data_IF_235156500264
#
_entry.id   IF_235156500264
#
_cell.length_a   1.000
_cell.length_b   1.000
_cell.length_c   1.000
_cell.angle_alpha   90.00
_cell.angle_beta   90.00
_cell.angle_gamma   90.00
#
_symmetry.space_group_name_H-M   'P 1'
#
loop_
_entity.id
_entity.type
_entity.pdbx_description
1 polymer ?
#
# COMPACT_ATOMS: atom_id res chain seq x y z
N UNK A 1 -21.69 18.37 -20.39
CA UNK A 1 -21.92 17.26 -21.93
C UNK A 1 -20.87 16.18 -21.85
N UNK A 2 -21.06 15.05 -21.86
CA UNK A 2 -20.11 13.83 -22.00
C UNK A 2 -20.30 13.38 -23.17
N UNK A 3 -19.37 12.31 -23.80
CA UNK A 3 -19.60 11.82 -24.85
C UNK A 3 -20.10 10.29 -24.59
N UNK A 4 -20.51 9.55 -23.14
CA UNK A 4 -20.28 8.07 -23.05
C UNK A 4 -21.82 7.54 -23.19
N UNK A 5 -22.90 8.56 -23.73
CA UNK A 5 -24.67 8.15 -24.45
C UNK A 5 -25.32 7.90 -22.85
N UNK A 6 -25.88 6.78 -22.77
CA UNK A 6 -26.45 6.34 -21.37
C UNK A 6 -26.11 5.61 -20.73
N UNK A 7 -24.33 5.56 -20.79
CA UNK A 7 -23.14 5.03 -19.75
C UNK A 7 -22.64 5.82 -18.53
N UNK A 8 -22.89 5.90 -17.39
CA UNK A 8 -22.42 6.38 -16.59
C UNK A 8 -20.88 6.73 -16.14
N UNK A 9 -20.27 7.79 -15.87
CA UNK A 9 -18.73 8.06 -15.85
C UNK A 9 -18.03 6.95 -14.69
N UNK A 10 -19.00 6.43 -13.55
CA UNK A 10 -18.20 5.52 -13.28
C UNK A 10 -18.38 4.46 -13.01
N UNK A 11 -19.31 3.58 -14.23
CA UNK A 11 -19.56 2.15 -14.78
C UNK A 11 -18.65 2.37 -16.03
N UNK A 12 -18.28 3.65 -16.83
CA UNK A 12 -16.97 3.72 -17.43
C UNK A 12 -15.36 3.52 -16.78
N UNK A 13 -15.54 4.13 -15.73
CA UNK A 13 -14.15 4.05 -14.76
C UNK A 13 -13.91 2.33 -14.40
N UNK A 14 -15.13 2.21 -13.90
CA UNK A 14 -15.22 0.88 -13.57
C UNK A 14 -14.44 -0.47 -14.49
N UNK A 15 -15.35 -0.02 -15.84
CA UNK A 15 -14.62 -0.90 -16.79
C UNK A 15 -13.06 -0.77 -17.32
N UNK A 16 -12.74 0.96 -17.33
CA UNK A 16 -11.28 1.07 -17.66
C UNK A 16 -10.38 0.31 -16.58
N UNK A 17 -10.94 0.65 -15.10
CA UNK A 17 -9.98 -0.27 -14.07
C UNK A 17 -9.69 -1.28 -13.99
N UNK A 18 -10.98 -2.28 -14.58
CA UNK A 18 -11.08 -3.88 -14.93
C UNK A 18 -10.38 -4.55 -16.18
N UNK A 19 -9.80 -3.38 -17.12
CA UNK A 19 -9.45 -3.41 -18.42
C UNK A 19 -8.16 -3.14 -18.23
N UNK A 20 -7.65 -2.01 -17.86
CA UNK A 20 -6.44 -1.88 -17.56
C UNK A 20 -5.61 -2.65 -16.63
N UNK A 21 -6.11 -2.45 -15.25
CA UNK A 21 -5.52 -3.16 -14.14
C UNK A 21 -4.97 -2.01 -13.27
N UNK A 22 -5.66 -1.01 -13.78
CA UNK A 22 -5.19 0.40 -13.15
C UNK A 22 -6.24 1.22 -12.48
N UNK A 23 -5.73 2.31 -11.37
CA UNK A 23 -6.54 3.43 -10.79
C UNK A 23 -6.75 4.31 -12.01
N UNK A 24 -7.86 4.97 -12.16
CA UNK A 24 -7.92 6.04 -13.31
C UNK A 24 -8.30 7.59 -12.49
N UNK A 25 -7.54 8.16 -11.95
CA UNK A 25 -8.04 9.68 -11.68
C UNK A 25 -9.08 10.35 -12.01
N UNK A 26 -9.60 11.46 -11.27
CA UNK A 26 -10.78 12.36 -11.80
C UNK A 26 -10.54 12.92 -13.41
N UNK A 27 -9.33 14.00 -13.29
CA UNK A 27 -8.87 14.06 -14.36
C UNK A 27 -8.95 13.64 -15.71
N UNK A 28 -8.03 12.43 -15.49
CA UNK A 28 -8.45 11.49 -16.78
C UNK A 28 -10.17 10.65 -17.36
N UNK A 29 -10.35 10.61 -16.37
CA UNK A 29 -11.70 10.31 -16.06
C UNK A 29 -12.26 11.42 -16.80
N UNK A 30 -12.64 12.53 -16.74
CA UNK A 30 -12.75 13.90 -17.39
C UNK A 30 -12.62 14.26 -18.54
N UNK A 31 -10.96 13.73 -18.88
CA UNK A 31 -10.74 13.63 -20.39
C UNK A 31 -11.23 12.63 -21.16
N UNK A 32 -11.32 11.36 -20.85
CA UNK A 32 -12.17 9.81 -21.62
C UNK A 32 -13.31 10.34 -21.96
N UNK A 33 -14.39 11.00 -20.83
CA UNK A 33 -15.74 11.16 -20.93
C UNK A 33 -16.17 12.54 -22.01
N UNK A 34 -14.88 13.33 -21.33
CA UNK A 34 -15.11 14.58 -22.91
C UNK A 34 -15.16 14.56 -23.92
N UNK A 35 -13.93 13.73 -24.37
CA UNK A 35 -13.79 13.55 -26.18
C UNK A 35 -14.27 12.97 -26.43
N UNK A 36 -14.20 12.90 -27.66
CA UNK A 36 -14.95 12.28 -29.09
C UNK A 36 -14.25 11.14 -29.51
N UNK A 37 -14.73 10.67 -30.67
CA UNK A 37 -14.11 9.54 -31.02
C UNK A 37 -12.60 9.96 -32.00
N UNK A 38 -12.79 11.09 -32.36
CA UNK A 38 -12.13 11.80 -33.35
C UNK A 38 -10.99 12.66 -32.17
N UNK A 39 -11.07 12.44 -30.95
CA UNK A 39 -9.62 13.06 -29.64
C UNK A 39 -10.26 14.23 -29.69
N UNK A 40 -11.35 14.94 -30.21
CA UNK A 40 -11.58 16.55 -30.16
C UNK A 40 -12.54 16.44 -28.68
N UNK A 41 -12.89 17.93 -28.23
CA UNK A 41 -13.52 18.02 -26.85
C UNK A 41 -15.31 18.20 -27.68
N UNK A 42 -16.19 17.83 -26.67
CA UNK A 42 -17.34 18.05 -26.99
C UNK A 42 -18.07 19.59 -26.73
N UNK A 43 -17.17 20.17 -26.21
CA UNK A 43 -17.20 21.30 -26.62
C UNK A 43 -16.17 22.66 -25.94
N UNK A 44 -16.00 23.43 -26.35
CA UNK A 44 -15.09 24.30 -25.85
C UNK A 44 -14.88 24.46 -24.46
N UNK A 45 -15.59 24.78 -23.27
CA UNK A 45 -15.58 24.93 -22.34
C UNK A 45 -14.82 23.56 -21.73
N UNK A 46 -15.29 22.34 -22.29
CA UNK A 46 -14.72 21.20 -21.36
C UNK A 46 -12.96 21.26 -22.00
N UNK A 47 -12.81 21.38 -23.24
CA UNK A 47 -11.40 22.06 -23.65
C UNK A 47 -10.56 22.80 -22.58
N UNK A 48 -11.22 23.98 -22.67
CA UNK A 48 -10.58 25.00 -21.59
C UNK A 48 -10.63 24.80 -19.90
N UNK A 49 -11.41 23.61 -19.42
CA UNK A 49 -11.17 23.08 -18.51
C UNK A 49 -10.34 21.89 -18.33
N UNK A 50 -10.34 21.40 -19.20
CA UNK A 50 -8.61 20.11 -18.92
C UNK A 50 -7.63 20.74 -19.74
N UNK A 51 -7.26 22.12 -19.96
CA UNK A 51 -6.45 23.31 -20.31
C UNK A 51 -6.05 23.50 -18.83
N UNK A 52 -6.60 24.13 -18.67
CA UNK A 52 -6.87 24.51 -16.95
C UNK A 52 -6.30 23.33 -15.72
N UNK A 53 -6.72 22.37 -16.20
CA UNK A 53 -6.59 21.20 -15.55
C UNK A 53 -5.15 20.62 -15.53
N UNK A 54 -4.88 20.63 -17.13
CA UNK A 54 -3.22 20.12 -16.98
C UNK A 54 -2.16 21.36 -16.16
N UNK A 55 -2.48 22.78 -16.74
CA UNK A 55 -1.53 23.61 -16.39
C UNK A 55 -1.56 23.38 -14.64
N UNK A 56 -2.75 23.35 -13.61
CA UNK A 56 -2.72 22.99 -12.54
C UNK A 56 -1.88 21.54 -11.63
N UNK A 57 -2.07 20.76 -13.03
CA UNK A 57 -1.39 19.31 -12.38
C UNK A 57 0.12 19.60 -12.39
N UNK A 58 0.53 20.47 -13.22
CA UNK A 58 1.73 20.98 -13.39
C UNK A 58 2.36 21.92 -12.34
N UNK A 59 1.00 22.37 -11.68
CA UNK A 59 1.66 23.71 -10.62
C UNK A 59 2.08 22.77 -9.29
N UNK A 60 0.40 21.93 -8.69
CA UNK A 60 0.46 21.45 -7.28
C UNK A 60 0.91 19.88 -7.21
N UNK A 61 1.26 19.25 -8.14
CA UNK A 61 1.96 17.98 -8.23
C UNK A 61 1.28 16.62 -7.84
N UNK A 62 0.11 17.75 -7.53
CA UNK A 62 -1.23 16.29 -6.57
C UNK A 62 -2.55 16.38 -7.97
N UNK A 63 -2.84 15.34 -8.03
CA UNK A 63 -3.40 15.63 -8.99
C UNK A 63 -5.32 15.81 -8.89
N UNK A 64 -5.59 15.52 -7.56
CA UNK A 64 -7.02 15.61 -7.12
C UNK A 64 -7.12 17.49 -6.30
N UNK A 65 -6.12 17.81 -6.06
CA UNK A 65 -6.24 18.75 -5.63
C UNK A 65 -6.35 19.89 -6.91
N UNK A 66 -5.58 19.78 -7.95
CA UNK A 66 -5.78 19.99 -9.01
C UNK A 66 -7.06 20.32 -9.78
N UNK A 67 -7.67 19.36 -9.81
CA UNK A 67 -8.89 19.30 -9.80
C UNK A 67 -9.95 19.61 -9.23
N UNK A 68 -9.92 19.64 -7.86
CA UNK A 68 -10.48 20.70 -6.80
C UNK A 68 -10.84 22.24 -7.21
N UNK A 69 -9.72 22.37 -7.72
CA UNK A 69 -9.44 24.18 -8.02
C UNK A 69 -10.01 24.23 -9.30
N UNK A 70 -10.15 23.68 -10.37
CA UNK A 70 -10.51 23.79 -11.61
C UNK A 70 -12.22 23.69 -11.57
N UNK A 71 -12.76 22.91 -10.84
CA UNK A 71 -14.26 21.87 -10.71
C UNK A 71 -14.46 22.51 -9.56
N UNK A 72 -14.10 22.90 -8.93
CA UNK A 72 -14.40 23.15 -7.01
C UNK A 72 -14.16 22.41 -6.28
N UNK A 73 -14.39 22.81 -4.84
CA UNK A 73 -15.05 21.38 -4.11
C UNK A 73 -15.82 20.84 -4.45
N UNK A 74 -15.65 19.55 -4.23
CA UNK A 74 -16.87 18.74 -4.00
C UNK A 74 -17.74 18.87 -2.19
N UNK A 75 -19.05 18.58 -3.22
CA UNK A 75 -19.72 18.34 -1.38
C UNK A 75 -20.18 17.17 -0.66
N UNK A 76 -20.53 17.44 0.27
CA UNK A 76 -20.18 16.27 0.98
C UNK A 76 -20.93 15.38 0.47
N UNK A 77 -21.06 13.69 0.61
CA UNK A 77 -21.88 12.92 -0.17
C UNK A 77 -21.71 12.95 -1.54
N UNK A 78 -21.64 14.06 -2.08
CA UNK A 78 -21.62 13.77 -3.70
C UNK A 78 -20.62 14.01 -4.45
N UNK A 79 -20.08 12.76 -4.85
CA UNK A 79 -18.45 12.78 -5.50
C UNK A 79 -18.50 12.90 -6.89
N UNK A 80 -18.30 13.62 -8.00
CA UNK A 80 -18.59 14.13 -9.49
C UNK A 80 -17.42 13.01 -9.96
N UNK A 81 -18.22 12.69 -10.86
CA UNK A 81 -16.86 11.55 -11.65
C UNK A 81 -17.04 9.86 -11.18
N UNK A 82 -17.14 9.97 -9.80
CA UNK A 82 -17.10 8.64 -9.25
C UNK A 82 -18.42 7.82 -8.89
N UNK A 83 -19.56 8.64 -9.36
CA UNK A 83 -20.96 7.98 -9.39
C UNK A 83 -21.84 7.65 -7.81
N UNK A 84 -21.30 7.77 -7.34
CA UNK A 84 -21.82 8.01 -5.80
C UNK A 84 -23.20 9.04 -6.10
N UNK A 85 -23.99 9.08 -5.95
CA UNK A 85 -25.68 9.50 -6.54
C UNK A 85 -25.53 10.35 -5.26
N UNK A 86 -27.05 11.22 -5.50
CA UNK A 86 -27.70 11.90 -4.59
C UNK A 86 -27.16 11.66 -2.69
N UNK A 87 -27.23 12.36 -2.24
CA UNK A 87 -27.28 12.13 -0.77
C UNK A 87 -28.62 11.75 -0.11
N UNK A 88 -28.89 10.96 0.38
CA UNK A 88 -29.81 10.11 1.52
C UNK A 88 -30.68 11.01 2.14
N UNK A 89 -29.79 12.01 3.05
CA UNK A 89 -30.19 13.24 3.44
C UNK A 89 -31.57 13.95 3.04
N UNK A 90 -31.60 14.25 1.72
CA UNK A 90 -32.73 15.06 0.85
C UNK A 90 -33.52 13.94 1.13
N UNK A 91 -33.43 12.67 0.78
CA UNK A 91 -34.58 11.85 0.43
C UNK A 91 -35.55 11.73 1.38
N UNK A 92 -35.42 12.01 2.87
CA UNK A 92 -36.50 11.96 4.04
C UNK A 92 -37.47 12.57 4.09
N UNK A 93 -37.57 13.75 2.92
CA UNK A 93 -39.23 14.02 3.15
C UNK A 93 -39.98 14.01 1.57
N UNK A 94 -39.71 12.90 0.77
CA UNK A 94 -40.84 12.83 0.14
C UNK A 94 -41.72 11.49 -0.39
N UNK A 95 -41.53 10.83 0.29
CA UNK A 95 -41.54 9.05 -0.06
C UNK A 95 -42.36 8.36 1.26
N UNK A 96 -43.79 8.76 1.44
CA UNK A 96 -44.27 7.89 2.46
C UNK A 96 -45.09 7.14 1.45
N UNK A 97 -44.57 6.26 0.67
CA UNK A 97 -44.58 4.85 -0.89
C UNK A 97 -43.99 4.30 -1.16
N UNK A 98 -44.10 2.80 0.05
CA UNK A 98 -43.47 1.54 -0.92
C UNK A 98 -42.77 1.52 -1.97
N UNK A 99 -41.48 1.31 -1.10
CA UNK A 99 -40.53 0.04 -2.48
C UNK A 99 -39.27 -0.13 -1.81
N UNK A 100 -39.25 -1.43 -1.23
CA UNK A 100 -38.10 -1.72 -1.05
C UNK A 100 -37.17 -1.93 -1.74
N UNK A 101 -35.69 -1.12 -1.60
CA UNK A 101 -34.36 -1.24 -2.10
C UNK A 101 -33.30 -1.52 -1.33
N UNK A 102 -33.16 -2.71 -0.50
CA UNK A 102 -32.09 -2.79 0.33
C UNK A 102 -30.46 -2.03 -0.23
N UNK A 103 -30.20 -0.95 0.25
CA UNK A 103 -29.04 -0.36 0.24
C UNK A 103 -28.17 -0.32 1.99
N UNK A 104 -27.91 -1.21 1.83
CA UNK A 104 -27.24 -1.43 3.78
C UNK A 104 -26.03 -1.12 3.19
N UNK A 105 -25.52 0.12 3.98
CA UNK A 105 -25.29 0.39 4.59
C UNK A 105 -25.11 -0.47 6.23
N UNK A 106 -23.95 -0.89 6.91
CA UNK A 106 -23.81 -1.27 7.77
C UNK A 106 -25.05 -1.29 8.74
N UNK A 107 -25.77 -1.95 8.81
CA UNK A 107 -27.05 -2.34 9.69
C UNK A 107 -26.74 -1.78 11.06
N UNK A 108 -27.76 -0.91 11.76
CA UNK A 108 -27.29 -0.38 13.08
C UNK A 108 -26.52 -1.88 13.72
N UNK A 109 -26.81 -2.85 13.85
CA UNK A 109 -26.41 -4.47 14.36
C UNK A 109 -24.73 -4.35 14.16
N UNK A 110 -24.59 -4.07 12.72
CA UNK A 110 -22.93 -4.25 12.48
C UNK A 110 -22.16 -3.36 13.39
N UNK A 111 -22.41 -2.13 13.33
CA UNK A 111 -22.07 -0.78 14.02
C UNK A 111 -22.11 -1.07 15.36
N UNK A 112 -23.23 -1.69 16.11
CA UNK A 112 -23.22 -2.16 17.87
C UNK A 112 -21.79 -3.33 17.73
N UNK A 113 -22.02 -4.26 16.73
CA UNK A 113 -20.92 -4.90 16.69
C UNK A 113 -19.47 -4.96 17.07
N UNK A 114 -19.35 -3.91 15.92
CA UNK A 114 -17.97 -3.34 15.62
C UNK A 114 -17.35 -1.93 16.83
N UNK A 115 -18.45 -2.08 17.66
CA UNK A 115 -18.14 -0.90 18.92
C UNK A 115 -17.69 -2.26 19.91
N UNK A 116 -18.17 -3.02 20.21
CA UNK A 116 -18.24 -3.78 21.18
C UNK A 116 -16.74 -4.94 20.85
N UNK A 117 -16.42 -5.04 19.69
CA UNK A 117 -14.73 -5.61 19.48
C UNK A 117 -13.75 -3.69 19.57
N UNK A 118 -14.28 -2.86 19.28
CA UNK A 118 -13.37 -2.06 19.85
C UNK A 118 -13.39 -1.60 20.99
N UNK A 119 -14.25 -2.08 21.92
CA UNK A 119 -14.10 -1.95 23.69
C UNK A 119 -13.51 -3.13 24.14
N UNK A 120 -13.38 -4.46 23.67
CA UNK A 120 -12.46 -5.26 23.71
C UNK A 120 -11.15 -5.54 23.48
N UNK A 121 -10.95 -4.44 22.60
CA UNK A 121 -9.44 -4.39 21.90
C UNK A 121 -8.90 -3.76 22.96
N UNK A 122 -9.47 -2.19 23.12
CA UNK A 122 -9.13 -1.70 24.40
C UNK A 122 -9.10 -1.99 25.50
N UNK A 123 -9.68 -3.06 25.67
CA UNK A 123 -9.55 -3.62 27.47
C UNK A 123 -8.31 -4.18 27.16
N UNK A 124 -8.42 -4.97 26.08
CA UNK A 124 -6.76 -6.05 26.21
C UNK A 124 -5.77 -4.75 25.92
N UNK A 125 -5.70 -3.45 25.61
CA UNK A 125 -4.45 -2.84 25.10
C UNK A 125 -4.02 -2.91 27.04
N UNK A 126 -5.39 -2.45 27.82
CA UNK A 126 -4.64 -1.80 28.97
C UNK A 126 -4.16 -2.86 29.84
N UNK A 127 -4.36 -4.30 29.54
CA UNK A 127 -3.83 -5.00 30.46
C UNK A 127 -1.81 -5.26 29.90
N UNK A 128 -2.26 -5.51 28.55
CA UNK A 128 -1.06 -5.27 28.54
C UNK A 128 -0.09 -4.30 28.76
N UNK A 129 -0.66 -3.37 28.66
CA UNK A 129 -0.08 -1.78 29.75
C UNK A 129 0.54 -1.90 31.04
N UNK A 130 -0.64 -2.89 31.61
CA UNK A 130 -0.49 -3.29 32.93
C UNK A 130 0.38 -4.32 33.16
N UNK A 131 0.66 -5.55 31.96
CA UNK A 131 1.55 -6.12 32.20
C UNK A 131 2.84 -5.85 32.18
N UNK A 132 3.19 -5.22 31.15
CA UNK A 132 4.24 -4.20 30.92
C UNK A 132 4.89 -3.28 32.24
N UNK A 133 4.20 -2.68 32.60
CA UNK A 133 4.18 -1.96 34.21
C UNK A 133 5.02 -2.77 35.49
N UNK A 134 4.17 -4.21 35.08
CA UNK A 134 4.64 -5.23 36.03
C UNK A 134 6.15 -5.77 36.12
N UNK A 135 6.26 -6.56 34.75
CA UNK A 135 7.44 -6.50 33.76
C UNK A 135 8.74 -4.92 34.85
N UNK A 136 8.37 -4.75 34.17
CA UNK A 136 9.09 -3.02 34.60
C UNK A 136 9.79 -3.01 36.09
N UNK A 137 8.84 -3.09 36.80
CA UNK A 137 8.64 -2.62 38.24
C UNK A 137 9.78 -4.12 38.78
N UNK A 138 9.58 -5.48 38.38
CA UNK A 138 10.30 -6.74 38.75
C UNK A 138 11.58 -6.51 37.97
N UNK A 139 12.17 -5.83 37.11
CA UNK A 139 13.12 -5.95 36.83
C UNK A 139 14.30 -4.20 37.47
N UNK A 140 13.32 -3.74 37.64
CA UNK A 140 13.98 -2.72 38.84
C UNK A 140 14.04 -3.44 40.13
N UNK A 141 13.64 -4.12 40.89
CA UNK A 141 13.97 -4.88 41.69
C UNK A 141 15.06 -5.62 41.67
N UNK A 142 15.10 -6.47 40.96
CA UNK A 142 16.55 -7.45 40.28
C UNK A 142 17.79 -6.50 40.09
N UNK A 143 17.71 -5.52 39.25
CA UNK A 143 19.00 -4.32 39.43
C UNK A 143 19.47 -3.86 40.60
N UNK A 144 18.69 -4.06 41.99
CA UNK A 144 19.25 -3.09 43.05
C UNK A 144 19.72 -4.09 44.19
N UNK A 145 20.07 -5.16 43.52
CA UNK A 145 20.65 -6.06 44.44
C UNK A 145 22.15 -6.62 44.27
N UNK A 146 22.91 -5.73 43.53
CA UNK A 146 24.32 -5.86 44.34
C UNK A 146 25.01 -4.52 45.39
N UNK A 147 25.07 -5.08 46.51
CA UNK A 147 25.62 -4.40 47.17
C UNK A 147 27.91 -4.67 46.86
N UNK A 148 28.36 -3.44 46.78
CA UNK A 148 29.76 -3.05 46.80
C UNK A 148 30.72 -3.55 47.82
N UNK A 149 31.64 -4.54 47.92
CA UNK A 149 32.42 -3.84 47.84
C UNK A 149 34.28 -5.09 48.49
N UNK A 150 34.92 -4.68 47.18
CA UNK A 150 36.50 -4.91 47.63
C UNK A 150 37.21 -6.02 48.20
N UNK A 151 38.39 -6.48 47.82
CA UNK A 151 39.57 -5.58 47.62
C UNK A 151 40.14 -6.57 46.20
N UNK A 152 41.02 -5.40 45.15
CA UNK A 152 42.41 -5.38 45.05
C UNK A 152 43.53 -6.12 45.19
N UNK A 153 44.27 -6.88 44.36
CA UNK A 153 45.54 -6.46 44.36
C UNK A 153 46.17 -6.78 43.06
N UNK A 154 46.53 -5.51 42.84
CA UNK A 154 48.06 -5.64 41.75
C UNK A 154 49.32 -6.49 42.22
N UNK A 155 49.49 -7.35 41.41
CA UNK A 155 50.48 -8.19 41.38
C UNK A 155 51.19 -8.35 40.07
N UNK A 156 52.22 -7.38 39.57
CA UNK A 156 53.31 -7.17 38.89
C UNK A 156 54.05 -8.26 38.63
N UNK A 157 54.81 -8.41 37.43
CA UNK A 157 55.70 -9.30 36.76
C UNK A 157 56.10 -10.86 36.61
N UNK A 158 57.16 -11.72 35.67
CA UNK A 158 57.52 -11.23 34.52
C UNK A 158 57.85 -12.06 33.98
N UNK A 159 57.91 -11.96 32.28
CA UNK A 159 57.66 -13.39 32.23
C UNK A 159 57.93 -13.92 30.52
N UNK A 160 58.64 -12.68 29.44
CA UNK A 160 58.60 -13.67 28.45
C UNK A 160 59.94 -13.06 27.75
N UNK A 161 61.43 -14.13 27.17
CA UNK A 161 61.11 -13.98 25.84
C UNK A 161 61.39 -15.12 25.36
N UNK A 162 61.08 -14.91 24.12
CA UNK A 162 61.90 -15.23 23.02
C UNK A 162 61.91 -16.87 22.27
N UNK A 163 61.92 -16.39 20.66
CA UNK A 163 62.45 -17.08 19.81
C UNK A 163 62.24 -18.37 19.05
N UNK A 164 62.17 -18.60 17.67
CA UNK A 164 62.88 -19.74 16.82
C UNK A 164 61.27 -20.54 16.66
N UNK A 165 61.07 -20.75 15.24
CA UNK A 165 61.69 -20.60 14.10
C UNK A 165 61.05 -21.52 12.72
N UNK A 166 60.77 -21.07 11.73
CA UNK A 166 60.40 -21.69 10.32
C UNK A 166 59.35 -22.47 9.67
N UNK A 167 58.02 -22.06 8.96
CA UNK A 167 58.29 -22.62 7.96
C UNK A 167 58.40 -23.89 7.05
N UNK A 168 57.68 -24.38 6.21
CA UNK A 168 57.54 -25.20 4.84
C UNK A 168 56.43 -26.30 4.70
N UNK A 169 55.44 -26.20 4.07
CA UNK A 169 55.30 -26.70 2.59
C UNK A 169 55.07 -27.86 2.43
N UNK A 170 54.29 -28.39 1.58
CA UNK A 170 54.02 -29.56 0.76
C UNK A 170 54.44 -30.50 0.81
N UNK A 171 53.03 -31.59 0.18
CA UNK A 171 53.05 -32.46 -0.27
C UNK A 171 51.69 -33.15 -0.56
N UNK A 172 51.25 -32.85 -2.27
CA UNK A 172 50.52 -33.75 -3.07
C UNK A 172 50.91 -34.47 -4.01
N UNK A 173 50.93 -35.73 -4.97
CA UNK A 173 49.14 -36.30 -5.04
C UNK A 173 48.86 -37.48 -5.14
N UNK A 174 47.77 -37.63 -6.02
CA UNK A 174 47.69 -39.03 -7.18
C UNK A 174 46.54 -39.81 -6.20
N UNK A 175 46.68 -40.88 -7.46
CA UNK A 175 45.15 -40.73 -8.17
C UNK A 175 44.55 -41.83 -8.42
N UNK A 176 43.45 -41.67 -9.18
CA UNK A 176 42.58 -42.56 -9.83
C UNK A 176 41.50 -42.42 -10.57
N UNK A 177 41.35 -41.71 -11.72
CA UNK A 177 40.36 -42.19 -12.27
C UNK A 177 40.70 -42.80 -12.98
N UNK A 178 40.12 -43.83 -14.33
CA UNK A 178 38.56 -43.18 -15.30
C UNK A 178 37.22 -43.48 -15.78
N UNK A 179 36.61 -42.42 -15.62
CA UNK A 179 35.75 -42.90 -17.62
C UNK A 179 34.28 -42.01 -17.71
N UNK A 180 34.94 -41.20 -18.00
CA UNK A 180 34.15 -40.44 -19.09
C UNK A 180 33.05 -39.60 -19.34
N UNK A 181 32.72 -38.66 -19.42
CA UNK A 181 31.52 -38.09 -20.14
C UNK A 181 32.30 -37.48 -21.60
N UNK A 182 31.43 -37.72 -22.71
CA UNK A 182 31.06 -36.53 -22.63
C UNK A 182 29.67 -35.87 -23.40
N UNK A 183 28.90 -34.94 -23.42
CA UNK A 183 28.01 -34.32 -24.82
C UNK A 183 26.62 -34.72 -25.37
N UNK A 184 26.08 -33.85 -24.94
CA UNK A 184 24.64 -33.63 -25.81
C UNK A 184 25.22 -31.99 -26.95
N UNK A 185 24.85 -32.23 -28.18
CA UNK A 185 25.02 -31.12 -29.05
C UNK A 185 23.56 -30.83 -29.42
N UNK A 186 23.52 -29.74 -29.74
CA UNK A 186 22.12 -28.48 -30.54
C UNK A 186 22.31 -28.98 -31.84
N UNK A 187 20.78 -28.85 -32.04
CA UNK A 187 20.85 -28.26 -33.57
C UNK A 187 19.42 -28.97 -34.46
N UNK A 188 18.21 -27.72 -34.82
CA UNK A 188 17.69 -28.43 -35.96
C UNK A 188 18.46 -28.08 -37.39
N UNK A 189 17.79 -28.37 -38.38
CA UNK A 189 16.54 -28.93 -38.97
C UNK A 189 16.17 -29.71 -40.08
N UNK A 190 14.56 -29.11 -40.21
CA UNK A 190 13.48 -29.82 -41.47
C UNK A 190 14.23 -31.11 -42.56
N UNK A 191 13.10 -30.76 -43.92
CA UNK A 191 11.87 -30.75 -43.97
C UNK A 191 11.08 -31.66 -44.75
N UNK A 192 9.93 -31.42 -44.67
CA UNK A 192 8.96 -31.72 -45.87
C UNK A 192 8.64 -33.21 -46.52
N UNK A 193 7.40 -33.50 -47.32
CA UNK A 193 7.31 -34.41 -48.19
C UNK A 193 6.85 -33.38 -49.63
#
# INVERSE_FOLDING_TARGET
MHTLGSKSIASLKFDLEKKYRRKFSRGEMFTISHKKKDGSFVCEEAREKNDQLLAKIEETSFEEEAYEQVFGKEHPGRVRGMGFGVVPSQMRKRYSCSASSSTAGPSQPEYDSLKEELDTLKGKMGELEALKAQMATILQHIGAQQPSHFPFNEDVNLGSPGLRRSSHASHDPHCDGPNSSPHIPSSSPQPQP
#
